data_IF_768657625027
#
_entry.id   IF_768657625027
#
_cell.length_a   1.000
_cell.length_b   1.000
_cell.length_c   1.000
_cell.angle_alpha   90.00
_cell.angle_beta   90.00
_cell.angle_gamma   90.00
#
_symmetry.space_group_name_H-M   'P 1'
#
loop_
_entity.id
_entity.type
_entity.pdbx_description
1 polymer ?
#
# COMPACT_ATOMS: atom_id res chain seq x y z
N UNK A 1 22.36 13.92 -0.66
CA UNK A 1 20.75 13.52 0.10
C UNK A 1 19.70 13.24 -0.71
N UNK A 2 19.43 13.17 -2.21
CA UNK A 2 18.15 12.97 -2.67
C UNK A 2 17.61 11.67 -3.03
N UNK A 3 19.20 11.09 -3.25
CA UNK A 3 19.48 9.38 -3.51
C UNK A 3 18.74 8.67 -2.40
N UNK A 4 18.45 9.10 -0.83
CA UNK A 4 18.58 8.32 0.27
C UNK A 4 16.93 8.65 0.26
N UNK A 5 16.14 9.86 0.14
CA UNK A 5 15.01 9.80 0.15
C UNK A 5 14.05 8.88 -0.49
N UNK A 6 14.73 8.88 -2.04
CA UNK A 6 13.74 7.27 -2.92
C UNK A 6 13.57 6.35 -2.33
N UNK A 7 14.81 5.76 -1.67
CA UNK A 7 14.85 4.61 -1.13
C UNK A 7 13.44 3.99 -0.05
N UNK A 8 13.22 5.59 1.50
CA UNK A 8 12.59 5.07 1.96
C UNK A 8 11.03 5.03 1.34
N UNK A 9 11.41 5.86 0.35
CA UNK A 9 9.67 6.22 -0.11
C UNK A 9 9.22 4.36 -0.94
N UNK A 10 10.47 4.07 -1.85
CA UNK A 10 9.83 2.61 -2.39
C UNK A 10 9.71 1.33 -1.87
N UNK A 11 9.99 1.23 0.03
CA UNK A 11 10.15 0.68 1.01
C UNK A 11 8.85 0.45 1.60
N UNK A 12 8.53 1.68 1.59
CA UNK A 12 6.99 2.20 2.21
C UNK A 12 6.05 2.66 1.70
N UNK A 13 6.03 2.05 0.64
CA UNK A 13 4.68 2.69 -0.41
C UNK A 13 3.79 1.17 -0.53
N UNK A 14 4.24 0.07 -0.54
CA UNK A 14 3.92 -1.17 -0.39
C UNK A 14 2.68 -1.03 1.09
N UNK A 15 3.35 -0.57 1.94
CA UNK A 15 2.65 -0.57 3.64
C UNK A 15 1.77 0.75 4.04
N UNK A 16 1.66 1.49 3.11
CA UNK A 16 1.00 3.03 3.55
C UNK A 16 -0.48 2.86 3.70
N UNK A 17 -1.18 1.99 3.15
CA UNK A 17 -2.51 1.79 3.24
C UNK A 17 -2.55 1.33 4.63
N UNK A 18 -1.93 0.22 5.12
CA UNK A 18 -1.56 -0.61 6.60
C UNK A 18 -1.26 0.35 7.48
N UNK A 19 -0.25 1.18 7.56
CA UNK A 19 0.30 2.33 8.10
C UNK A 19 -0.65 3.31 8.41
N UNK A 20 -1.24 4.04 7.44
CA UNK A 20 -2.32 5.03 7.36
C UNK A 20 -3.67 5.00 8.39
N UNK A 21 -4.31 3.46 8.17
CA UNK A 21 -5.57 2.97 8.34
C UNK A 21 -5.40 2.44 9.95
N UNK A 22 -4.38 2.20 10.41
CA UNK A 22 -3.96 2.18 11.86
C UNK A 22 -3.79 3.38 12.40
N UNK A 23 -2.86 4.35 11.85
CA UNK A 23 -2.62 5.24 12.50
C UNK A 23 -3.87 6.20 12.59
N UNK A 24 -4.54 6.26 11.27
CA UNK A 24 -6.06 7.01 11.54
C UNK A 24 -7.20 6.47 12.36
N UNK A 25 -7.33 5.16 12.64
CA UNK A 25 -8.05 4.89 13.59
C UNK A 25 -7.57 5.10 14.78
N UNK A 26 -6.81 4.75 15.04
CA UNK A 26 -6.21 5.49 16.86
C UNK A 26 -6.56 6.52 16.45
N UNK A 27 -5.62 7.80 15.60
CA UNK A 27 -6.23 9.21 16.03
C UNK A 27 -8.05 9.59 15.80
N UNK A 28 -8.71 8.89 15.49
CA UNK A 28 -10.22 8.84 15.37
C UNK A 28 -10.67 8.63 16.78
N UNK A 29 -9.90 7.42 17.56
CA UNK A 29 -10.33 6.96 18.59
C UNK A 29 -10.30 7.99 19.26
N UNK A 30 -8.91 8.19 19.79
CA UNK A 30 -8.53 9.66 20.37
C UNK A 30 -9.41 10.34 20.27
N UNK A 31 -9.57 11.39 19.60
CA UNK A 31 -10.02 12.87 19.23
C UNK A 31 -11.37 12.78 19.54
N UNK A 32 -12.26 11.94 18.86
CA UNK A 32 -13.57 11.87 19.67
C UNK A 32 -13.62 11.37 20.56
N UNK A 33 -13.12 10.16 21.19
CA UNK A 33 -12.75 9.92 22.83
C UNK A 33 -12.85 11.04 23.76
N UNK A 34 -11.89 11.86 24.17
CA UNK A 34 -11.19 13.40 24.45
C UNK A 34 -12.18 14.06 24.28
N UNK A 35 -12.96 14.56 22.96
CA UNK A 35 -13.87 15.32 22.71
C UNK A 35 -15.57 14.93 23.30
N UNK A 36 -15.82 13.62 23.57
CA UNK A 36 -16.76 13.42 24.06
C UNK A 36 -16.86 13.20 26.03
N UNK A 37 -15.68 13.05 26.39
CA UNK A 37 -15.43 12.94 28.00
C UNK A 37 -14.39 14.29 28.72
N UNK A 38 -13.71 15.30 27.71
CA UNK A 38 -12.99 15.86 27.97
C UNK A 38 -13.63 17.52 27.41
N UNK A 39 -13.84 17.65 26.35
CA UNK A 39 -14.44 18.59 25.48
C UNK A 39 -15.75 18.50 25.08
N UNK A 40 -16.78 18.53 26.07
CA UNK A 40 -18.11 18.72 25.45
C UNK A 40 -18.55 19.38 24.52
N UNK A 41 -18.00 20.99 24.10
CA UNK A 41 -18.40 21.51 22.79
C UNK A 41 -18.04 21.20 21.55
N UNK A 42 -16.80 20.22 21.71
CA UNK A 42 -16.44 19.81 20.41
C UNK A 42 -16.33 18.32 20.31
N UNK A 43 -17.38 17.87 21.61
CA UNK A 43 -17.50 16.35 21.29
C UNK A 43 -19.53 16.08 20.58
N UNK A 44 -19.49 17.06 19.81
CA UNK A 44 -21.07 17.06 18.65
C UNK A 44 -20.83 16.24 17.72
N UNK A 45 -21.96 15.58 17.05
CA UNK A 45 -21.85 14.79 16.42
C UNK A 45 -21.77 15.31 14.99
N UNK A 46 -21.43 16.18 14.84
CA UNK A 46 -20.79 17.25 13.29
C UNK A 46 -19.08 17.26 13.68
N UNK A 47 -18.57 17.10 14.58
CA UNK A 47 -16.93 17.00 15.02
C UNK A 47 -17.29 15.41 14.07
N UNK A 48 -17.35 14.53 14.84
CA UNK A 48 -17.47 13.35 14.72
C UNK A 48 -17.33 12.94 13.10
N UNK A 49 -18.37 13.23 12.55
CA UNK A 49 -18.66 13.14 11.05
C UNK A 49 -17.58 14.01 10.22
N UNK A 50 -16.69 15.24 10.48
CA UNK A 50 -15.26 15.81 10.32
C UNK A 50 -14.26 14.91 10.48
N UNK A 51 -13.82 14.61 11.66
CA UNK A 51 -13.06 13.88 11.95
C UNK A 51 -13.12 12.73 10.95
N UNK A 52 -14.48 11.56 11.06
CA UNK A 52 -14.25 10.50 10.47
C UNK A 52 -14.02 10.78 9.14
N UNK A 53 -14.97 11.61 8.47
CA UNK A 53 -14.80 12.01 6.77
C UNK A 53 -12.63 11.81 6.42
N UNK A 54 -12.50 13.02 6.87
CA UNK A 54 -10.80 13.49 7.22
C UNK A 54 -9.88 12.32 7.51
N UNK A 55 -10.64 11.21 8.07
CA UNK A 55 -9.66 10.09 8.27
C UNK A 55 -9.24 9.21 6.95
N UNK A 56 -10.83 8.95 6.63
CA UNK A 56 -11.24 8.43 5.86
C UNK A 56 -10.37 8.56 4.31
N UNK A 57 -10.43 10.28 4.04
CA UNK A 57 -9.98 10.63 3.20
C UNK A 57 -8.24 10.43 3.04
N UNK A 58 -7.69 10.35 4.14
CA UNK A 58 -6.46 10.07 4.33
C UNK A 58 -5.64 8.76 4.46
N UNK A 59 -6.97 7.81 4.84
CA UNK A 59 -6.57 6.24 4.46
C UNK A 59 -6.77 6.08 2.47
N UNK A 60 -7.94 6.29 2.25
CA UNK A 60 -7.69 6.94 0.60
C UNK A 60 -6.69 6.77 -0.02
N UNK A 61 -6.34 7.78 0.50
CA UNK A 61 -5.27 8.38 -0.59
C UNK A 61 -3.62 7.42 0.02
N UNK A 62 -3.78 6.74 1.12
CA UNK A 62 -2.22 5.78 1.00
C UNK A 62 -2.73 4.66 0.37
N UNK A 63 -3.98 4.42 0.28
CA UNK A 63 -4.67 3.24 0.07
C UNK A 63 -4.38 3.16 -1.77
N UNK A 64 -4.70 4.16 -2.37
CA UNK A 64 -4.12 4.75 -4.17
C UNK A 64 -3.06 4.81 -4.02
N UNK A 65 -2.19 5.40 -3.14
CA UNK A 65 -0.59 5.15 -3.05
C UNK A 65 0.07 3.92 -2.95
N UNK A 66 -0.30 2.55 -2.03
CA UNK A 66 -0.16 1.18 -2.32
C UNK A 66 -0.69 0.61 -3.25
N UNK A 67 -1.47 1.36 -4.01
CA UNK A 67 -2.08 0.70 -5.07
C UNK A 67 -1.50 0.98 -6.53
N UNK A 68 -0.41 1.75 -6.52
CA UNK A 68 0.98 2.05 -8.05
C UNK A 68 1.66 1.06 -7.96
N UNK A 69 2.03 0.63 -6.75
CA UNK A 69 2.77 -0.62 -6.84
C UNK A 69 2.76 -1.86 -7.46
N UNK A 70 1.38 -1.72 -7.64
CA UNK A 70 0.55 -2.86 -8.32
C UNK A 70 0.31 -3.08 -9.78
N UNK A 71 0.59 -1.75 -10.63
CA UNK A 71 0.13 -1.30 -11.57
C UNK A 71 1.76 -1.78 -12.21
N UNK A 72 2.81 -1.15 -11.44
CA UNK A 72 4.07 -0.90 -12.31
C UNK A 72 4.33 -2.82 -12.34
N UNK A 73 3.76 -3.76 -11.04
CA UNK A 73 4.19 -5.08 -11.51
C UNK A 73 3.59 -5.63 -12.80
N UNK A 74 2.26 -5.05 -12.77
CA UNK A 74 1.74 -5.66 -13.60
C UNK A 74 2.25 -5.18 -15.40
N UNK A 75 2.72 -4.23 -15.60
CA UNK A 75 3.43 -3.39 -16.87
C UNK A 75 4.68 -4.61 -16.95
N UNK A 76 5.66 -5.03 -15.38
CA UNK A 76 7.02 -5.67 -16.19
C UNK A 76 6.35 -6.94 -16.42
N UNK A 77 5.60 -7.23 -16.31
CA UNK A 77 4.79 -9.07 -15.98
C UNK A 77 4.58 -9.24 -17.97
N UNK A 78 3.97 -7.89 -18.45
CA UNK A 78 4.13 -7.93 -20.08
C UNK A 78 4.90 -7.44 -20.38
N UNK A 79 5.88 -7.13 -20.02
CA UNK A 79 7.24 -6.88 -21.04
C UNK A 79 8.00 -7.93 -21.02
N UNK A 80 7.96 -8.79 -19.84
CA UNK A 80 9.04 -10.15 -20.07
C UNK A 80 7.81 -11.33 -20.75
N UNK A 81 6.67 -11.32 -21.15
CA UNK A 81 5.67 -12.20 -21.79
C UNK A 81 5.74 -11.44 -23.25
N UNK A 82 5.94 -10.35 -23.68
CA UNK A 82 6.12 -10.11 -24.87
C UNK A 82 7.88 -10.55 -25.86
N UNK A 83 7.87 -11.66 -25.78
CA UNK A 83 8.89 -12.29 -26.52
C UNK A 83 9.72 -11.44 -27.70
N UNK A 84 10.64 -10.85 -27.45
CA UNK A 84 10.96 -9.95 -28.91
C UNK A 84 10.36 -11.00 -30.19
N UNK A 85 10.10 -9.81 -31.12
CA UNK A 85 9.92 -10.62 -32.34
C UNK A 85 10.85 -11.53 -32.44
N UNK A 86 10.55 -12.27 -33.21
CA UNK A 86 11.58 -13.58 -33.80
C UNK A 86 12.12 -13.06 -34.71
N UNK A 87 13.13 -12.18 -34.81
CA UNK A 87 14.27 -12.21 -36.04
C UNK A 87 14.45 -12.91 -36.65
N UNK A 88 15.13 -13.41 -37.70
CA UNK A 88 15.28 -14.37 -38.70
C UNK A 88 16.19 -14.86 -38.01
N UNK A 89 16.56 -16.19 -37.13
CA UNK A 89 17.37 -17.08 -36.59
C UNK A 89 18.61 -16.61 -36.98
N UNK A 90 19.64 -16.05 -36.28
CA UNK A 90 21.03 -15.75 -36.75
C UNK A 90 21.67 -17.14 -37.45
N UNK A 91 22.21 -17.15 -38.58
CA UNK A 91 22.28 -18.73 -39.05
C UNK A 91 23.99 -18.97 -37.81
N UNK A 92 23.09 -20.03 -36.76
CA UNK A 92 23.92 -20.36 -36.11
C UNK A 92 25.75 -21.04 -36.56
N UNK A 93 26.52 -20.55 -36.51
CA UNK A 93 27.68 -21.06 -36.42
C UNK A 93 27.81 -21.61 -35.69
N UNK A 94 28.20 -23.08 -36.12
CA UNK A 94 28.44 -24.46 -35.59
C UNK A 94 29.32 -24.44 -34.01
N UNK A 95 29.24 -23.51 -32.95
CA UNK A 95 30.17 -23.69 -32.02
C UNK A 95 30.84 -25.38 -31.74
N UNK A 96 32.30 -25.26 -31.30
CA UNK A 96 33.21 -26.13 -31.53
C UNK A 96 32.41 -27.01 -29.99
N UNK A 97 32.86 -28.31 -29.99
CA UNK A 97 32.51 -28.79 -28.53
C UNK A 97 33.39 -28.70 -27.52
N UNK A 98 33.91 -27.78 -27.66
CA UNK A 98 35.09 -27.36 -26.46
C UNK A 98 35.24 -26.58 -25.04
N UNK A 99 33.88 -26.16 -25.15
CA UNK A 99 34.14 -24.80 -24.21
C UNK A 99 32.26 -24.92 -23.12
N UNK A 100 32.53 -26.36 -22.96
CA UNK A 100 31.45 -26.60 -22.18
C UNK A 100 31.27 -26.66 -20.62
N UNK A 101 32.43 -25.89 -20.09
CA UNK A 101 32.96 -26.08 -18.52
C UNK A 101 32.63 -24.45 -18.46
N UNK A 102 32.05 -24.24 -17.38
CA UNK A 102 31.68 -22.79 -16.29
C UNK A 102 30.85 -21.79 -17.11
N UNK A 103 29.24 -22.52 -17.49
CA UNK A 103 28.61 -21.29 -17.22
C UNK A 103 28.08 -21.75 -16.22
N UNK A 104 28.47 -21.49 -15.05
CA UNK A 104 27.46 -20.85 -13.83
C UNK A 104 26.68 -19.85 -14.17
N UNK A 105 25.40 -19.86 -13.98
CA UNK A 105 24.36 -19.31 -14.15
C UNK A 105 23.34 -18.36 -12.93
N UNK A 106 24.29 -17.59 -12.37
CA UNK A 106 23.54 -17.76 -10.54
C UNK A 106 23.93 -15.98 -10.45
N UNK A 107 22.44 -15.81 -10.96
CA UNK A 107 22.09 -14.10 -10.44
C UNK A 107 20.68 -13.63 -11.07
N UNK A 108 19.63 -14.27 -11.45
CA UNK A 108 18.46 -14.02 -11.94
C UNK A 108 17.45 -14.65 -10.99
N UNK A 109 17.17 -15.62 -9.85
CA UNK A 109 16.46 -15.64 -8.75
C UNK A 109 16.54 -14.68 -7.74
N UNK A 110 17.15 -13.93 -7.35
CA UNK A 110 17.16 -12.77 -5.91
C UNK A 110 15.81 -12.19 -6.35
N UNK A 111 15.94 -11.78 -7.81
CA UNK A 111 15.06 -10.56 -8.21
C UNK A 111 13.81 -10.47 -8.40
N UNK A 112 13.42 -11.91 -8.58
CA UNK A 112 11.62 -12.57 -8.47
C UNK A 112 11.43 -12.65 -7.40
N UNK A 113 12.23 -12.98 -6.42
CA UNK A 113 11.81 -13.38 -5.03
C UNK A 113 10.41 -11.63 -4.31
N UNK A 114 11.54 -10.39 -4.55
CA UNK A 114 11.25 -9.21 -3.71
C UNK A 114 9.68 -8.48 -4.67
N UNK A 115 9.79 -9.24 -6.16
CA UNK A 115 8.56 -8.26 -6.61
C UNK A 115 7.54 -9.00 -6.31
N UNK A 116 7.29 -10.57 -6.27
CA UNK A 116 6.41 -11.27 -5.05
C UNK A 116 6.05 -10.70 -3.59
N UNK A 117 7.24 -10.20 -3.16
CA UNK A 117 6.90 -9.84 -1.69
C UNK A 117 5.69 -8.16 -1.69
N UNK A 118 6.58 -7.52 -2.42
CA UNK A 118 5.97 -6.22 -2.81
C UNK A 118 4.29 -6.24 -3.28
N UNK A 119 3.96 -7.08 -4.14
CA UNK A 119 2.97 -7.02 -4.58
C UNK A 119 1.80 -7.74 -3.15
N UNK A 120 2.38 -8.67 -2.92
CA UNK A 120 1.79 -9.30 -1.38
C UNK A 120 1.47 -8.12 -0.44
N UNK A 121 1.92 -7.34 -0.09
CA UNK A 121 2.16 -6.58 1.11
C UNK A 121 1.23 -4.90 0.62
N UNK A 122 1.10 -5.10 -0.86
CA UNK A 122 0.55 -3.90 -1.39
C UNK A 122 -0.93 -4.32 -1.17
N UNK A 123 -1.61 -5.44 -1.36
CA UNK A 123 -2.73 -6.14 -0.96
C UNK A 123 -3.70 -5.64 -0.01
N UNK A 124 -2.30 -6.87 0.81
CA UNK A 124 -2.78 -6.60 2.41
C UNK A 124 -2.85 -5.24 2.74
N UNK A 125 -2.25 -3.97 2.44
CA UNK A 125 -2.14 -2.73 3.20
C UNK A 125 -3.59 -2.43 2.37
N UNK A 126 -4.35 -2.94 1.37
CA UNK A 126 -5.52 -2.38 0.54
C UNK A 126 -6.53 -2.86 1.20
N UNK A 127 -6.27 -4.18 1.67
CA UNK A 127 -7.47 -4.71 1.89
C UNK A 127 -6.99 -3.99 3.80
N UNK A 128 -6.47 -3.56 4.19
CA UNK A 128 -6.34 -2.95 5.51
C UNK A 128 -6.80 -1.97 5.65
N UNK A 129 -6.44 -0.98 4.84
CA UNK A 129 -7.48 0.14 4.38
C UNK A 129 -8.93 0.04 4.66
N UNK A 130 -9.12 -0.24 3.73
CA UNK A 130 -10.63 -0.84 3.57
C UNK A 130 -11.56 -1.36 4.59
N UNK A 131 -10.81 -2.32 5.60
CA UNK A 131 -10.86 -2.81 7.32
C UNK A 131 -11.13 -1.14 8.01
N UNK A 132 -10.04 -0.57 8.13
CA UNK A 132 -9.97 0.58 9.12
C UNK A 132 -10.78 1.77 8.79
N UNK A 133 -11.23 1.91 7.35
CA UNK A 133 -12.13 2.56 6.97
C UNK A 133 -13.58 2.38 7.23
N UNK A 134 -13.64 1.16 7.55
CA UNK A 134 -14.91 0.43 8.02
C UNK A 134 -15.10 0.72 9.55
N UNK A 135 -13.90 0.58 10.22
CA UNK A 135 -13.97 0.90 11.55
C UNK A 135 -13.85 2.25 11.86
N UNK A 136 -13.21 2.99 11.48
CA UNK A 136 -14.12 4.53 11.43
C UNK A 136 -15.13 4.88 10.90
N UNK A 137 -15.91 4.04 9.90
CA UNK A 137 -17.29 4.48 10.15
C UNK A 137 -18.05 4.21 10.70
N UNK A 138 -17.81 2.83 11.37
CA UNK A 138 -18.89 2.26 12.52
C UNK A 138 -18.26 3.63 13.45
N UNK A 139 -17.11 3.42 14.09
CA UNK A 139 -16.98 4.38 14.95
C UNK A 139 -17.91 5.95 14.87
N UNK A 140 -17.91 6.82 13.67
CA UNK A 140 -18.25 7.67 13.70
C UNK A 140 -20.04 7.62 13.67
N UNK A 141 -20.17 6.56 13.27
CA UNK A 141 -21.78 6.29 13.18
C UNK A 141 -22.41 6.38 14.80
N UNK A 142 -21.21 5.80 16.09
CA UNK A 142 -21.44 5.56 17.32
C UNK A 142 -21.81 7.15 17.87
N UNK A 143 -20.50 7.97 17.20
CA UNK A 143 -20.39 9.08 17.91
C UNK A 143 -21.83 9.93 17.18
N UNK A 144 -22.43 9.39 16.61
CA UNK A 144 -23.59 10.31 16.06
C UNK A 144 -24.60 10.40 16.98
N UNK A 145 -24.48 8.65 17.60
CA UNK A 145 -26.21 8.09 18.04
C UNK A 145 -25.68 7.73 19.85
N UNK A 146 -24.77 8.47 20.30
CA UNK A 146 -24.27 8.43 21.51
C UNK A 146 -24.71 9.90 21.80
N UNK A 147 -25.46 10.17 22.79
CA UNK A 147 -25.45 11.57 23.57
C UNK A 147 -24.16 12.07 23.72
N UNK A 148 -23.94 12.96 23.59
CA UNK A 148 -22.66 13.61 24.47
C UNK A 148 -22.67 14.25 26.19
N UNK A 149 -22.14 14.88 26.31
CA UNK A 149 -22.42 15.15 27.93
C UNK A 149 -23.29 15.49 27.95
N UNK A 150 -24.09 15.09 29.27
CA UNK A 150 -25.14 15.78 29.91
C UNK A 150 -25.21 17.41 29.95
N UNK A 151 -26.14 18.07 29.70
CA UNK A 151 -26.64 19.85 29.33
C UNK A 151 -26.40 20.30 31.11
#
# INVERSE_FOLDING_TARGET
>A
MAVKRARIGFLLQPWAGLIAGVAGWFAHHQIIGDALHFHCPAGNPASAVVVGIAVIVFVALAALWSRAVLREDAVAVVEEGEAPPRGPAPRRKRASPRDEGAREEPAREPLRRSAGSRAFAARLSLMAAALFALLVAVQTMAGVMLPGCPP
#
